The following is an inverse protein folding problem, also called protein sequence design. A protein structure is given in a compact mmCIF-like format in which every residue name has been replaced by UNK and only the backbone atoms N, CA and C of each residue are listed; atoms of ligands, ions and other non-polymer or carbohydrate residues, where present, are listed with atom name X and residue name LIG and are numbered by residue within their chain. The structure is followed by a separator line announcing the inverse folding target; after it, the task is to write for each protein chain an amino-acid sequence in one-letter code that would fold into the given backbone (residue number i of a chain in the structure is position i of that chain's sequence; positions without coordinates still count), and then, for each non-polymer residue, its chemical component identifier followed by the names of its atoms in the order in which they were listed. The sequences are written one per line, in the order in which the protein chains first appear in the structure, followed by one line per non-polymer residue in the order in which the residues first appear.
data_IF_387115930478
#
_entry.id   IF_387115930478
#
_cell.length_a   1.000
_cell.length_b   1.000
_cell.length_c   1.000
_cell.angle_alpha   90.00
_cell.angle_beta   90.00
_cell.angle_gamma   90.00
#
_symmetry.space_group_name_H-M   'P 1'
#
loop_
_entity.id
_entity.type
_entity.pdbx_description
1 polymer ?
#
# COMPACT_ATOMS: atom_id res chain seq x y z
N UNK A 1 -29.80 -37.50 6.02
CA UNK A 1 -28.27 -37.45 5.97
C UNK A 1 -27.76 -37.52 4.77
N UNK A 2 -27.02 -36.26 4.59
CA UNK A 2 -27.09 -36.10 2.65
C UNK A 2 -25.65 -35.50 2.77
N UNK A 3 -24.58 -36.75 2.32
CA UNK A 3 -23.65 -36.75 1.83
C UNK A 3 -23.31 -35.46 1.24
N UNK A 4 -22.14 -34.45 1.45
CA UNK A 4 -21.58 -33.45 0.51
C UNK A 4 -21.32 -34.01 -0.58
N UNK A 5 -21.40 -33.35 -1.63
CA UNK A 5 -20.65 -33.44 -3.08
C UNK A 5 -19.24 -33.48 -2.68
N UNK A 6 -18.37 -34.66 -2.82
CA UNK A 6 -16.75 -34.48 -3.15
C UNK A 6 -16.14 -33.61 -3.99
N UNK A 7 -15.39 -32.45 -3.49
CA UNK A 7 -14.94 -31.59 -4.42
C UNK A 7 -13.68 -32.15 -5.29
N UNK A 8 -13.90 -32.57 -6.38
CA UNK A 8 -12.71 -32.91 -7.18
C UNK A 8 -11.76 -32.12 -7.16
N UNK A 9 -10.26 -32.25 -7.02
CA UNK A 9 -8.75 -31.61 -7.01
C UNK A 9 -9.08 -31.04 -8.15
N UNK A 10 -9.18 -29.69 -8.27
CA UNK A 10 -8.91 -28.89 -9.76
C UNK A 10 -7.20 -28.94 -9.58
N UNK A 11 -6.89 -29.69 -10.65
CA UNK A 11 -5.25 -29.67 -11.29
C UNK A 11 -5.43 -28.15 -11.52
N UNK A 12 -3.83 -27.18 -10.75
CA UNK A 12 -3.44 -26.17 -11.67
C UNK A 12 -3.50 -26.25 -13.54
N UNK A 13 -3.70 -24.69 -13.86
CA UNK A 13 -4.06 -25.17 -14.90
C UNK A 13 -2.12 -25.78 -15.21
N UNK A 14 -1.73 -26.26 -15.97
CA UNK A 14 -0.54 -26.84 -16.99
C UNK A 14 -0.67 -25.28 -17.85
N UNK A 15 1.16 -25.14 -17.54
CA UNK A 15 1.14 -23.97 -18.29
C UNK A 15 1.42 -23.69 -19.93
N UNK A 16 0.65 -23.19 -20.24
CA UNK A 16 0.44 -23.27 -22.02
C UNK A 16 1.91 -22.62 -22.28
N UNK A 17 2.75 -23.29 -23.30
CA UNK A 17 3.88 -22.93 -23.85
C UNK A 17 3.87 -21.87 -24.61
N UNK A 18 2.13 -21.87 -25.73
CA UNK A 18 1.64 -20.73 -26.31
C UNK A 18 1.57 -19.72 -25.94
N UNK A 19 0.97 -19.67 -24.84
CA UNK A 19 0.60 -18.25 -23.93
C UNK A 19 1.45 -17.88 -23.37
N UNK A 20 2.21 -18.60 -22.51
CA UNK A 20 3.85 -17.72 -22.25
C UNK A 20 4.53 -17.17 -23.38
N UNK A 21 4.78 -17.35 -24.75
CA UNK A 21 5.20 -17.36 -25.80
C UNK A 21 4.64 -15.59 -26.58
N UNK A 22 3.36 -16.06 -26.18
CA UNK A 22 2.18 -14.83 -26.44
C UNK A 22 2.42 -13.71 -26.09
N UNK A 23 2.68 -13.82 -24.43
CA UNK A 23 2.87 -12.82 -23.33
C UNK A 23 4.45 -12.62 -23.47
N UNK A 24 5.21 -13.63 -23.61
CA UNK A 24 6.32 -12.75 -24.00
C UNK A 24 7.12 -12.04 -25.28
N UNK A 25 6.01 -12.55 -26.43
CA UNK A 25 6.13 -11.38 -27.68
C UNK A 25 5.53 -10.29 -27.64
N UNK A 26 4.69 -10.46 -26.90
CA UNK A 26 3.73 -9.07 -26.40
C UNK A 26 4.85 -8.08 -25.66
N UNK A 27 5.80 -8.21 -24.89
CA UNK A 27 6.39 -7.37 -23.85
C UNK A 27 6.98 -7.30 -24.90
N UNK A 28 8.22 -7.76 -25.10
CA UNK A 28 9.10 -8.06 -26.24
C UNK A 28 8.89 -6.74 -27.28
N UNK A 29 7.52 -7.05 -27.86
CA UNK A 29 7.41 -5.63 -29.24
C UNK A 29 7.00 -4.29 -27.98
N UNK A 30 6.46 -4.17 -26.87
CA UNK A 30 6.34 -2.93 -26.19
C UNK A 30 7.69 -2.44 -25.63
N UNK A 31 9.20 -3.35 -25.32
CA UNK A 31 10.18 -2.75 -24.97
C UNK A 31 10.82 -2.29 -26.20
N UNK A 32 10.42 -3.12 -27.46
CA UNK A 32 11.10 -2.66 -28.88
C UNK A 32 10.61 -0.84 -29.13
N UNK A 33 9.53 -1.42 -28.95
CA UNK A 33 8.20 0.39 -29.47
C UNK A 33 8.83 1.44 -28.57
N UNK A 34 9.44 0.92 -27.34
CA UNK A 34 10.05 2.02 -26.20
C UNK A 34 11.25 2.46 -26.67
N UNK A 35 12.03 1.60 -26.93
CA UNK A 35 13.07 1.79 -27.21
C UNK A 35 13.34 2.85 -28.67
N UNK A 36 12.72 2.12 -29.60
CA UNK A 36 12.83 2.88 -30.90
C UNK A 36 11.98 4.28 -30.96
N UNK A 37 11.23 4.63 -29.96
CA UNK A 37 10.73 5.52 -29.80
C UNK A 37 11.48 7.02 -29.09
N UNK A 38 11.96 5.81 -28.38
CA UNK A 38 12.70 6.98 -27.48
C UNK A 38 14.27 6.91 -28.27
N UNK A 39 15.25 6.71 -29.09
CA UNK A 39 15.68 6.72 -29.94
C UNK A 39 15.83 7.66 -31.13
N UNK A 40 14.49 7.61 -31.51
CA UNK A 40 13.74 8.62 -32.65
C UNK A 40 13.87 10.21 -32.29
N UNK A 41 13.88 10.36 -30.82
CA UNK A 41 13.52 11.46 -30.68
C UNK A 41 12.40 11.87 -30.62
N UNK A 42 11.07 11.11 -31.41
CA UNK A 42 9.81 11.58 -31.37
C UNK A 42 9.00 12.23 -30.40
N UNK A 43 9.35 11.73 -29.31
CA UNK A 43 9.19 11.95 -27.54
C UNK A 43 10.11 12.15 -26.74
N UNK A 44 10.28 13.70 -26.80
CA UNK A 44 11.25 14.21 -25.79
C UNK A 44 11.99 13.59 -24.44
N UNK A 45 13.36 13.04 -24.50
CA UNK A 45 14.03 12.41 -23.93
C UNK A 45 13.93 12.60 -22.18
N UNK A 46 13.36 13.83 -21.61
CA UNK A 46 12.59 14.29 -20.89
C UNK A 46 11.31 13.51 -20.03
N UNK A 47 10.68 12.84 -20.94
CA UNK A 47 9.64 11.96 -20.50
C UNK A 47 9.87 10.72 -21.26
N UNK A 48 10.34 10.32 -21.96
CA UNK A 48 10.38 9.10 -22.75
C UNK A 48 11.96 8.84 -22.72
N UNK A 49 12.86 8.55 -22.25
CA UNK A 49 14.37 7.98 -22.32
C UNK A 49 14.63 6.75 -23.22
N UNK A 50 15.21 6.39 -23.86
CA UNK A 50 15.80 5.10 -24.49
C UNK A 50 16.15 4.25 -23.04
N UNK A 51 15.32 3.01 -23.16
CA UNK A 51 15.83 1.72 -22.69
C UNK A 51 17.39 1.79 -22.22
N UNK A 52 18.19 1.79 -22.89
CA UNK A 52 19.42 1.66 -23.46
C UNK A 52 20.00 2.68 -22.37
N UNK A 53 19.39 4.03 -22.61
CA UNK A 53 19.70 4.99 -21.11
C UNK A 53 19.66 4.41 -19.99
N UNK A 54 18.47 4.28 -19.51
CA UNK A 54 17.58 3.74 -18.45
C UNK A 54 18.51 2.52 -17.97
N UNK A 55 19.24 2.06 -18.58
CA UNK A 55 20.11 0.72 -18.54
C UNK A 55 21.37 1.38 -18.17
N UNK A 56 22.00 2.14 -18.60
CA UNK A 56 23.54 3.04 -18.53
C UNK A 56 23.42 3.72 -17.63
N UNK A 57 22.49 4.37 -17.22
CA UNK A 57 21.96 5.52 -15.76
C UNK A 57 22.74 4.40 -14.68
N UNK A 58 21.36 3.66 -14.87
CA UNK A 58 20.90 2.71 -13.54
C UNK A 58 22.35 2.04 -13.06
N UNK A 59 23.10 1.17 -14.06
CA UNK A 59 24.67 0.37 -14.16
C UNK A 59 25.46 1.91 -13.08
N UNK A 60 25.30 3.13 -13.92
CA UNK A 60 26.67 3.95 -13.07
C UNK A 60 26.01 4.56 -11.82
N UNK A 61 24.46 4.92 -11.61
CA UNK A 61 24.36 4.23 -10.22
C UNK A 61 24.44 3.31 -9.36
N UNK A 62 24.28 2.45 -9.64
CA UNK A 62 24.86 1.47 -9.17
C UNK A 62 26.60 1.45 -8.52
N UNK A 63 26.97 1.65 -9.47
CA UNK A 63 28.58 1.90 -9.78
C UNK A 63 29.25 2.79 -8.83
N UNK A 64 28.94 3.66 -8.74
CA UNK A 64 28.75 4.42 -8.02
C UNK A 64 28.50 4.44 -5.79
N UNK A 65 27.39 3.78 -6.04
CA UNK A 65 27.07 3.90 -4.54
C UNK A 65 25.41 4.35 -4.71
N UNK A 66 25.47 5.65 -5.03
CA UNK A 66 24.07 6.12 -5.17
C UNK A 66 22.87 5.35 -4.98
N UNK A 67 22.48 5.05 -6.13
CA UNK A 67 21.83 3.79 -5.62
C UNK A 67 20.90 3.32 -4.42
N UNK A 68 21.88 2.73 -3.76
CA UNK A 68 22.13 2.63 -2.53
C UNK A 68 21.32 3.56 -1.61
N UNK A 69 22.18 5.01 -1.75
CA UNK A 69 21.31 5.64 -0.97
C UNK A 69 20.56 6.19 -0.82
N UNK A 70 20.18 6.79 -2.26
CA UNK A 70 18.89 7.15 -2.68
C UNK A 70 17.85 5.90 -2.23
N UNK A 71 17.76 4.50 -1.86
CA UNK A 71 16.53 3.47 -1.81
C UNK A 71 17.16 3.62 -0.45
N UNK A 72 18.12 3.60 0.40
CA UNK A 72 17.85 4.09 1.79
C UNK A 72 16.99 5.07 2.15
N UNK A 73 17.40 6.40 2.05
CA UNK A 73 16.54 7.30 2.10
C UNK A 73 15.15 7.02 1.67
N UNK A 74 15.01 7.03 0.71
CA UNK A 74 12.86 6.61 0.08
C UNK A 74 12.67 5.52 1.34
N UNK A 75 13.53 4.12 1.68
CA UNK A 75 12.86 3.37 2.47
C UNK A 75 12.99 3.98 4.06
N UNK A 76 13.63 4.55 4.26
CA UNK A 76 13.52 5.08 5.88
C UNK A 76 12.29 5.76 6.00
N UNK A 77 12.01 6.80 4.81
CA UNK A 77 10.73 7.91 4.78
C UNK A 77 9.43 6.94 5.17
N UNK A 78 9.53 5.51 3.96
CA UNK A 78 8.51 4.36 4.11
C UNK A 78 8.56 4.50 5.40
N UNK A 79 9.56 3.99 6.35
CA UNK A 79 9.98 3.10 7.54
C UNK A 79 8.49 3.91 8.31
N UNK A 80 9.14 5.33 8.74
CA UNK A 80 8.82 6.33 9.73
C UNK A 80 7.36 6.62 9.24
N UNK A 81 6.68 6.86 7.87
CA UNK A 81 5.54 7.31 7.80
C UNK A 81 4.69 6.16 7.91
N UNK A 82 4.66 4.78 7.63
CA UNK A 82 4.26 3.95 7.79
C UNK A 82 4.27 3.53 9.19
N UNK A 83 5.05 3.55 10.55
CA UNK A 83 5.17 3.32 11.51
C UNK A 83 4.21 4.35 12.19
N UNK A 84 4.17 5.81 11.76
CA UNK A 84 3.61 6.77 12.53
C UNK A 84 1.85 7.07 11.63
N UNK A 85 2.10 6.34 10.67
CA UNK A 85 0.20 6.33 10.25
C UNK A 85 -0.23 5.12 10.65
N UNK A 86 0.32 4.01 10.67
CA UNK A 86 0.01 2.64 10.96
C UNK A 86 -0.21 2.39 12.69
N UNK A 87 0.75 3.10 13.06
CA UNK A 87 0.19 3.36 15.16
C UNK A 87 -0.91 3.64 15.22
N UNK A 88 -1.43 5.11 14.84
CA UNK A 88 -2.21 5.28 15.17
C UNK A 88 -3.14 5.29 14.33
N UNK A 89 -3.41 4.35 13.41
CA UNK A 89 -4.59 3.85 12.28
C UNK A 89 -4.83 2.77 13.70
N UNK A 90 -3.99 2.08 14.03
CA UNK A 90 -4.42 1.09 14.74
C UNK A 90 -4.99 1.65 15.75
N UNK A 91 -4.25 2.26 16.29
CA UNK A 91 -4.96 2.70 18.07
C UNK A 91 -6.68 3.19 17.44
N UNK A 92 -6.98 4.14 16.90
CA UNK A 92 -7.77 4.95 16.37
C UNK A 92 -9.02 4.06 16.09
N UNK A 93 -8.95 2.72 14.79
CA UNK A 93 -9.26 1.56 14.41
C UNK A 93 -10.16 0.50 15.38
N UNK A 94 -8.95 0.70 16.57
CA UNK A 94 -9.86 -0.13 17.86
C UNK A 94 -10.47 0.42 18.28
N UNK A 95 -10.06 1.67 18.75
CA UNK A 95 -11.11 2.21 19.43
C UNK A 95 -12.42 3.05 19.39
N UNK A 96 -12.66 3.10 17.89
CA UNK A 96 -13.78 3.21 16.87
C UNK A 96 -14.42 1.24 16.94
N UNK A 97 -13.62 0.45 16.65
CA UNK A 97 -14.16 -1.14 16.69
C UNK A 97 -14.71 -1.54 17.73
N UNK A 98 -14.33 -1.07 18.97
CA UNK A 98 -14.63 -1.15 20.27
C UNK A 98 -15.59 -0.40 20.95
N UNK A 99 -15.46 0.84 20.83
CA UNK A 99 -16.57 1.39 21.67
C UNK A 99 -17.37 2.12 20.57
N UNK A 100 -18.81 1.53 20.94
CA UNK A 100 -19.60 2.53 19.63
C UNK A 100 -19.79 4.08 19.96
N UNK A 101 -19.68 4.88 21.08
CA UNK A 101 -19.55 6.18 21.15
C UNK A 101 -18.79 6.59 20.28
N UNK A 102 -17.34 5.85 20.31
CA UNK A 102 -16.06 6.52 19.60
C UNK A 102 -16.44 6.00 18.48
N UNK A 103 -17.17 5.15 17.96
CA UNK A 103 -17.69 4.84 16.10
C UNK A 103 -18.08 5.94 16.06
N UNK A 104 -19.50 6.13 16.66
CA UNK A 104 -20.34 7.11 16.11
C UNK A 104 -19.94 8.91 16.09
N UNK A 105 -18.72 8.92 17.07
CA UNK A 105 -18.20 9.97 16.76
C UNK A 105 -17.15 10.40 15.57
N UNK A 106 -16.76 9.71 15.09
CA UNK A 106 -15.32 9.57 14.91
C UNK A 106 -15.65 9.38 13.19
N UNK A 107 -16.71 7.85 13.15
CA UNK A 107 -16.10 7.27 11.92
C UNK A 107 -16.84 8.83 11.29
N UNK A 108 -17.65 9.21 11.41
CA UNK A 108 -18.55 10.74 10.17
C UNK A 108 -17.30 11.52 9.59
N UNK A 109 -16.39 11.74 10.92
CA UNK A 109 -15.08 12.44 10.65
C UNK A 109 -13.84 11.82 9.17
N UNK A 110 -13.89 10.67 9.81
CA UNK A 110 -12.99 9.62 8.59
C UNK A 110 -13.28 9.56 7.30
N UNK A 111 -14.77 8.99 7.66
CA UNK A 111 -15.66 8.93 6.39
C UNK A 111 -15.55 10.50 5.20
N UNK A 112 -15.64 11.50 5.63
CA UNK A 112 -15.51 12.95 5.14
C UNK A 112 -14.06 13.04 4.77
N UNK A 113 -13.24 12.28 5.55
CA UNK A 113 -11.60 12.90 5.02
C UNK A 113 -11.21 12.51 4.28
N UNK A 114 -11.16 10.61 4.62
CA UNK A 114 -11.17 9.69 3.80
C UNK A 114 -11.24 10.16 1.97
N UNK A 115 -11.83 10.92 1.96
CA UNK A 115 -11.94 10.68 -0.22
C UNK A 115 -10.59 11.95 -0.45
N UNK A 116 -10.66 12.83 0.36
CA UNK A 116 -9.61 13.65 -0.13
C UNK A 116 -7.99 13.11 -0.19
N UNK A 117 -7.87 13.78 -1.67
CA UNK A 117 -6.34 13.15 -2.47
C UNK A 117 -4.96 13.91 -0.92
N UNK A 118 -4.12 12.47 -0.82
CA UNK A 118 -3.37 13.37 0.71
C UNK A 118 -1.93 13.79 0.12
N UNK A 119 -1.89 13.62 -1.05
CA UNK A 119 -0.68 14.59 -1.95
C UNK A 119 -1.14 15.91 -2.07
N UNK A 120 -2.45 16.11 -2.36
CA UNK A 120 -3.08 17.33 -2.36
C UNK A 120 -2.41 18.42 -1.53
N UNK A 121 -2.48 17.72 -0.09
CA UNK A 121 -1.75 18.73 1.30
C UNK A 121 -0.87 18.67 1.07
N UNK A 122 0.15 18.30 0.67
CA UNK A 122 1.55 18.40 0.61
C UNK A 122 2.14 19.83 0.74
N UNK A 123 1.73 20.95 -0.29
CA UNK A 123 1.88 22.05 0.23
C UNK A 123 1.70 22.59 1.58
N UNK A 124 0.67 22.29 2.20
CA UNK A 124 0.04 22.93 3.49
C UNK A 124 1.22 21.91 4.55
N UNK A 125 1.46 20.92 4.21
CA UNK A 125 2.31 20.51 4.95
C UNK A 125 3.86 20.68 4.89
N UNK A 126 4.16 21.40 3.80
CA UNK A 126 5.56 21.79 3.90
C UNK A 126 5.56 23.09 3.89
N UNK A 127 4.48 23.84 4.46
CA UNK A 127 4.21 25.35 4.86
C UNK A 127 4.39 25.01 6.50
N UNK A 128 4.00 23.69 7.20
CA UNK A 128 3.61 23.83 8.71
C UNK A 128 5.08 23.27 8.95
N UNK A 129 5.49 22.10 8.18
CA UNK A 129 6.74 21.25 8.75
C UNK A 129 8.29 21.95 7.96
N UNK A 130 8.15 22.56 7.08
CA UNK A 130 9.19 22.89 5.83
C UNK A 130 9.36 22.46 4.74
N UNK A 131 10.23 22.52 3.87
CA UNK A 131 10.72 22.08 3.09
C UNK A 131 11.45 20.77 3.79
N UNK A 132 11.43 19.35 3.42
CA UNK A 132 12.35 18.42 4.22
C UNK A 132 11.81 16.97 4.14
N UNK A 133 12.47 16.31 4.83
CA UNK A 133 11.72 14.63 5.27
C UNK A 133 10.41 15.09 6.07
N UNK A 134 10.35 16.03 7.20
CA UNK A 134 9.20 15.64 7.60
C UNK A 134 8.40 15.82 6.43
N UNK A 135 7.76 16.56 6.27
CA UNK A 135 6.70 16.88 5.11
C UNK A 135 6.56 15.52 4.01
N UNK A 136 7.86 14.71 3.50
CA UNK A 136 7.34 13.54 2.83
C UNK A 136 7.01 12.51 3.92
N UNK A 137 7.39 12.63 5.20
CA UNK A 137 7.40 11.31 5.97
C UNK A 137 5.54 11.62 6.29
N UNK A 138 5.33 13.16 6.95
CA UNK A 138 3.59 13.20 7.23
C UNK A 138 2.56 12.88 6.04
N UNK A 139 3.30 13.12 4.93
CA UNK A 139 2.38 12.70 3.61
C UNK A 139 1.93 11.16 3.33
N UNK A 140 3.30 10.10 3.71
CA UNK A 140 3.42 9.04 3.42
C UNK A 140 2.16 8.64 5.16
N UNK A 141 2.28 9.10 6.27
CA UNK A 141 1.44 8.34 7.49
C UNK A 141 0.13 8.53 7.35
N UNK A 142 -0.21 10.11 6.39
CA UNK A 142 -1.26 10.30 6.65
C UNK A 142 -2.06 9.64 5.50
N UNK A 143 -1.29 8.77 3.98
CA UNK A 143 -1.90 7.71 3.26
C UNK A 143 -1.82 6.52 3.90
N UNK A 144 -1.36 6.29 4.63
CA UNK A 144 -1.39 4.70 5.59
C UNK A 144 -2.44 4.94 6.85
N UNK A 145 -2.80 5.95 7.42
CA UNK A 145 -3.08 6.28 8.77
C UNK A 145 -4.92 5.67 8.36
N UNK A 146 -5.45 6.17 7.40
CA UNK A 146 -7.07 6.13 6.71
C UNK A 146 -7.23 4.72 6.44
N UNK A 147 -6.76 3.91 4.99
CA UNK A 147 -7.28 2.66 5.37
C UNK A 147 -6.52 1.77 6.58
N UNK A 148 -5.45 2.04 7.38
CA UNK A 148 -5.07 1.14 8.31
C UNK A 148 -6.54 1.74 9.75
N UNK A 149 -6.86 2.51 9.48
CA UNK A 149 -7.93 3.04 11.06
C UNK A 149 -9.13 2.08 9.96
N UNK A 150 -9.50 2.14 9.24
CA UNK A 150 -11.02 1.84 8.33
C UNK A 150 -10.31 0.16 8.22
N UNK A 151 -9.29 -0.09 7.85
CA UNK A 151 -9.32 -1.64 7.76
C UNK A 151 -9.33 -2.47 9.12
N UNK A 152 -8.46 -1.89 10.36
CA UNK A 152 -8.44 -2.23 12.03
C UNK A 152 -10.37 -2.38 12.58
N UNK A 153 -10.46 -0.82 12.43
CA UNK A 153 -12.23 -1.09 12.53
C UNK A 153 -13.13 -1.98 12.24
N UNK A 154 -12.86 -1.84 10.72
CA UNK A 154 -13.73 -3.49 9.84
C UNK A 154 -13.39 -4.92 10.93
N UNK A 155 -12.20 -5.46 10.77
CA UNK A 155 -11.74 -6.53 11.24
C UNK A 155 -11.83 -6.77 13.05
N UNK A 156 -12.02 -5.75 13.63
CA UNK A 156 -12.69 -5.39 15.05
C UNK A 156 -14.36 -6.21 14.83
N UNK A 157 -15.11 -5.41 13.98
CA UNK A 157 -16.31 -5.62 13.90
C UNK A 157 -16.96 -6.70 12.79
N UNK A 158 -15.88 -7.54 12.56
CA UNK A 158 -15.76 -8.63 11.92
C UNK A 158 -15.44 -10.02 12.62
N UNK A 159 -14.96 -9.76 14.01
CA UNK A 159 -14.64 -10.88 14.66
C UNK A 159 -16.50 -11.67 15.14
N UNK A 160 -16.07 -12.96 15.23
CA UNK A 160 -17.16 -13.94 15.59
C UNK A 160 -17.23 -13.84 16.83
N UNK A 161 -18.84 -13.60 16.99
CA UNK A 161 -19.36 -13.49 18.80
C UNK A 161 -19.01 -14.49 19.44
N UNK A 162 -19.08 -15.28 19.05
CA UNK A 162 -18.44 -16.78 19.73
C UNK A 162 -17.26 -16.64 20.39
N UNK A 163 -16.08 -15.94 19.41
CA UNK A 163 -15.27 -15.87 19.86
C UNK A 163 -14.71 -14.85 21.45
N UNK A 164 -15.47 -13.98 21.18
CA UNK A 164 -15.84 -12.98 22.11
C UNK A 164 -16.31 -13.35 23.46
N UNK A 165 -17.34 -14.21 22.99
CA UNK A 165 -18.07 -14.80 24.75
C UNK A 165 -17.58 -15.70 25.09
N UNK A 166 -16.23 -17.00 23.97
CA UNK A 166 -15.30 -17.51 25.07
C UNK A 166 -14.61 -16.75 25.52
N UNK A 167 -13.83 -16.13 25.24
CA UNK A 167 -12.57 -14.69 26.01
C UNK A 167 -13.51 -14.35 27.16
N UNK A 168 -14.83 -14.27 26.84
CA UNK A 168 -15.44 -13.65 28.15
C UNK A 168 -15.63 -14.57 29.27
N UNK A 169 -16.17 -16.02 28.35
CA UNK A 169 -16.18 -16.69 29.53
C UNK A 169 -14.73 -17.35 30.40
N UNK A 170 -13.20 -17.17 29.68
CA UNK A 170 -12.17 -17.30 30.26
C UNK A 170 -11.58 -15.92 31.03
N UNK A 171 -12.26 -15.08 31.32
CA UNK A 171 -12.33 -14.10 32.37
C UNK A 171 -11.82 -12.59 31.65
N UNK A 172 -11.81 -12.69 30.60
CA UNK A 172 -11.62 -11.36 29.60
C UNK A 172 -12.41 -10.44 30.06
N UNK A 173 -12.06 -9.00 30.39
CA UNK A 173 -13.13 -7.80 30.35
C UNK A 173 -13.37 -7.40 29.13
N UNK A 174 -14.35 -7.02 28.36
CA UNK A 174 -14.95 -6.40 27.34
C UNK A 174 -13.75 -5.19 27.02
N UNK A 175 -12.51 -4.72 27.66
CA UNK A 175 -11.49 -3.79 27.44
C UNK A 175 -10.40 -4.63 26.96
N UNK A 176 -10.25 -6.44 27.63
CA UNK A 176 -9.08 -7.00 27.26
C UNK A 176 -9.73 -7.99 26.30
N UNK A 177 -10.64 -7.55 25.28
CA UNK A 177 -10.94 -8.34 23.98
C UNK A 177 -10.38 -7.70 23.18
N UNK A 178 -9.79 -6.46 23.10
CA UNK A 178 -9.33 -5.25 22.41
C UNK A 178 -8.13 -5.45 21.76
#
# INVERSE_FOLDING_TARGET
MGTAPSRKPMNPPTADPKRKALGASSLAGVLLAWELLGQMGVISPLFLPPLSAVIGDGLELIKSGDLLGHLASSLWRILWGFLIGAGLGVFLGLTMGISRLADASIHPLIAATYPIPKIALLPLLILWLGLGEGSKIAVIALGVFFPVVVNTRAGVLDVDPLLVKAALALGSSRAGIA
#
